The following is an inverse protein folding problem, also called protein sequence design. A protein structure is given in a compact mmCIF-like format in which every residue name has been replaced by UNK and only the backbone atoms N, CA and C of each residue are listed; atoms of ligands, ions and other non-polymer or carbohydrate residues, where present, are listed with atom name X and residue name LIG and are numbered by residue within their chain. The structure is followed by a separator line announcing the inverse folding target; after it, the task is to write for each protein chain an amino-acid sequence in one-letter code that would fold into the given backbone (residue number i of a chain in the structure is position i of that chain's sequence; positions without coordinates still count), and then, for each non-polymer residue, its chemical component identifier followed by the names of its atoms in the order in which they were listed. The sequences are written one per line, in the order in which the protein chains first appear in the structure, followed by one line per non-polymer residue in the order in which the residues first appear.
data_IF_683927630078
#
_entry.id   IF_683927630078
#
_cell.length_a   1.000
_cell.length_b   1.000
_cell.length_c   1.000
_cell.angle_alpha   90.00
_cell.angle_beta   90.00
_cell.angle_gamma   90.00
#
_symmetry.space_group_name_H-M   'P 1'
#
loop_
_entity.id
_entity.type
_entity.pdbx_description
1 polymer ?
#
# COMPACT_ATOMS: atom_id res chain seq x y z
N UNK A 1 -9.59 -24.79 19.41
CA UNK A 1 -10.28 -23.93 20.39
C UNK A 1 -9.85 -22.40 19.28
N UNK A 2 -10.65 -21.49 19.13
CA UNK A 2 -9.81 -20.26 18.40
C UNK A 2 -9.05 -19.56 19.66
N UNK A 3 -7.78 -18.97 19.30
CA UNK A 3 -7.22 -17.76 19.67
C UNK A 3 -7.43 -16.82 19.69
N UNK A 4 -7.08 -15.50 21.02
CA UNK A 4 -6.98 -14.37 20.62
C UNK A 4 -5.39 -14.23 20.55
N UNK A 5 -5.21 -12.89 19.76
CA UNK A 5 -3.43 -12.63 19.15
C UNK A 5 -3.84 -11.34 19.23
N UNK A 6 -3.02 -10.78 20.22
CA UNK A 6 -2.99 -9.01 20.25
C UNK A 6 -1.48 -8.52 19.74
N UNK A 7 -2.38 -7.15 18.80
CA UNK A 7 -1.43 -6.74 18.61
C UNK A 7 -1.57 -4.90 18.78
N UNK A 8 -0.09 -4.57 19.40
CA UNK A 8 0.52 -3.11 19.94
C UNK A 8 1.38 -2.34 18.96
N UNK A 9 0.81 -0.84 18.30
CA UNK A 9 2.02 -0.34 18.16
C UNK A 9 1.77 0.64 18.20
N UNK A 10 2.87 1.72 18.73
CA UNK A 10 3.31 2.86 19.00
C UNK A 10 4.27 3.63 18.01
N UNK A 11 4.09 5.22 18.25
CA UNK A 11 4.96 5.90 17.47
C UNK A 11 5.87 5.89 18.29
N UNK A 12 7.22 6.98 17.60
CA UNK A 12 8.42 6.90 18.22
C UNK A 12 8.45 8.27 18.37
N UNK A 13 7.07 8.94 18.56
CA UNK A 13 7.16 10.31 19.43
C UNK A 13 6.24 10.72 20.57
N UNK A 14 6.22 11.38 21.48
CA UNK A 14 6.40 11.61 23.34
C UNK A 14 4.79 11.07 23.52
N UNK A 15 4.10 11.42 22.41
CA UNK A 15 2.39 11.64 22.77
C UNK A 15 1.72 10.46 22.54
N UNK A 16 1.98 9.21 21.93
CA UNK A 16 1.45 7.92 21.84
C UNK A 16 1.24 6.95 23.33
N UNK A 17 0.17 6.16 23.35
CA UNK A 17 0.15 5.56 24.07
C UNK A 17 0.87 4.35 23.95
N UNK A 18 1.73 4.54 25.33
CA UNK A 18 2.85 3.85 25.83
C UNK A 18 2.59 1.91 25.19
N UNK A 19 3.27 1.30 24.70
CA UNK A 19 3.09 0.04 24.25
C UNK A 19 2.62 -1.14 25.85
N UNK A 20 2.94 -0.75 26.83
CA UNK A 20 2.54 -1.19 28.08
C UNK A 20 1.41 -0.88 28.40
N UNK A 21 0.35 0.26 28.38
CA UNK A 21 -0.79 0.39 28.60
C UNK A 21 -1.64 -0.31 27.73
N UNK A 22 -1.30 -0.79 26.42
CA UNK A 22 -1.70 -1.38 25.58
C UNK A 22 -2.12 -2.95 26.00
N UNK A 23 -0.45 -3.46 26.24
CA UNK A 23 -0.39 -4.42 27.24
C UNK A 23 -1.03 -5.17 28.30
N UNK A 24 -1.38 -4.18 29.21
CA UNK A 24 -1.86 -4.03 30.22
C UNK A 24 -3.45 -4.11 29.79
N UNK A 25 -4.36 -3.88 28.68
CA UNK A 25 -5.62 -3.72 28.31
C UNK A 25 -5.96 -4.71 28.00
N UNK A 26 -4.89 -5.70 27.50
CA UNK A 26 -5.07 -7.09 26.99
C UNK A 26 -5.12 -7.81 27.63
N UNK A 27 -4.49 -8.14 29.17
CA UNK A 27 -4.00 -8.63 29.90
C UNK A 27 -5.76 -9.54 30.11
N UNK A 28 -7.10 -8.71 30.17
CA UNK A 28 -8.17 -8.87 30.28
C UNK A 28 -8.83 -10.13 29.20
N UNK A 29 -8.01 -9.98 28.28
CA UNK A 29 -8.70 -10.98 27.51
C UNK A 29 -7.90 -11.91 27.23
N UNK A 30 -6.52 -12.44 28.04
CA UNK A 30 -5.96 -13.28 28.13
C UNK A 30 -5.69 -14.16 26.54
N UNK A 31 -4.93 -12.83 25.77
CA UNK A 31 -4.47 -13.38 24.43
C UNK A 31 -3.02 -14.51 24.34
N UNK A 32 -3.33 -15.00 23.47
CA UNK A 32 -2.49 -16.59 22.93
C UNK A 32 -0.90 -15.81 22.83
N UNK A 33 -1.14 -14.73 22.02
CA UNK A 33 0.25 -13.87 22.15
C UNK A 33 -0.11 -12.59 21.50
N UNK A 34 0.68 -11.52 22.14
CA UNK A 34 1.07 -10.09 22.06
C UNK A 34 2.07 -10.21 21.31
N UNK A 35 1.92 -9.62 19.50
CA UNK A 35 3.22 -9.00 18.79
C UNK A 35 2.80 -7.25 18.95
N UNK A 36 4.08 -6.55 19.42
CA UNK A 36 4.42 -5.26 19.42
C UNK A 36 5.55 -4.74 18.87
N UNK A 37 5.42 -3.52 17.65
CA UNK A 37 6.42 -2.74 17.22
C UNK A 37 6.09 -1.13 17.62
N UNK A 38 6.98 -0.76 17.44
CA UNK A 38 7.58 0.63 17.45
C UNK A 38 8.07 1.07 16.17
N UNK A 39 7.44 2.27 15.50
CA UNK A 39 7.24 2.59 14.43
C UNK A 39 7.41 4.08 13.97
N UNK A 40 8.76 4.39 13.12
CA UNK A 40 8.46 5.99 13.14
C UNK A 40 7.52 6.30 11.79
N UNK A 41 7.06 7.29 11.65
CA UNK A 41 5.64 7.50 11.15
C UNK A 41 6.09 7.09 9.54
N UNK A 42 7.03 7.59 9.03
CA UNK A 42 7.63 7.46 7.79
C UNK A 42 7.80 5.43 7.02
N UNK A 43 7.96 4.97 8.29
CA UNK A 43 7.96 3.48 7.77
C UNK A 43 6.73 2.77 7.52
N UNK A 44 6.90 2.42 6.54
CA UNK A 44 5.63 1.42 5.72
C UNK A 44 5.66 -0.03 6.00
N UNK A 45 6.70 -0.47 6.38
CA UNK A 45 7.34 -2.20 6.83
C UNK A 45 6.42 -2.36 8.27
N UNK A 46 5.79 -3.05 8.13
CA UNK A 46 5.08 -3.35 9.84
C UNK A 46 5.24 -5.00 10.20
N UNK A 47 6.85 -5.33 10.90
CA UNK A 47 6.94 -6.87 10.57
C UNK A 47 6.20 -7.87 11.55
N UNK A 48 6.18 -6.95 12.86
CA UNK A 48 4.81 -7.89 13.92
C UNK A 48 3.95 -7.76 13.33
N UNK A 49 3.43 -6.71 12.63
CA UNK A 49 1.29 -6.83 12.33
C UNK A 49 1.51 -8.05 11.44
N UNK A 50 2.45 -8.49 10.23
CA UNK A 50 2.99 -9.23 9.40
C UNK A 50 3.15 -10.86 10.35
N UNK A 51 3.28 -10.77 11.14
CA UNK A 51 3.69 -11.93 11.91
C UNK A 51 2.63 -11.87 12.92
N UNK A 52 1.46 -11.19 12.79
CA UNK A 52 0.10 -11.32 13.66
C UNK A 52 -0.37 -11.93 13.15
N UNK A 53 -0.70 -11.27 12.00
CA UNK A 53 -1.85 -11.93 10.68
C UNK A 53 -1.65 -12.95 10.23
N UNK A 54 0.13 -13.29 10.10
CA UNK A 54 0.33 -14.75 9.32
C UNK A 54 -0.05 -15.85 10.65
N UNK A 55 0.08 -15.62 12.14
CA UNK A 55 0.10 -16.80 13.04
C UNK A 55 -1.96 -17.02 13.47
N UNK A 56 -2.74 -16.10 12.54
CA UNK A 56 -3.94 -15.97 12.59
C UNK A 56 -4.32 -17.36 11.42
N UNK A 57 -5.55 -17.80 12.35
CA UNK A 57 -6.19 -18.61 11.43
C UNK A 57 -7.44 -18.38 11.42
N UNK A 58 -8.89 -19.13 10.83
CA UNK A 58 -10.40 -19.10 10.98
C UNK A 58 -10.56 -19.22 12.52
N UNK A 59 -11.57 -18.62 12.41
CA UNK A 59 -12.21 -18.57 13.76
C UNK A 59 -11.39 -17.18 14.97
N UNK A 60 -10.20 -17.13 14.55
CA UNK A 60 -9.13 -16.62 15.64
C UNK A 60 -9.65 -15.04 15.73
N UNK A 61 -9.23 -14.74 17.05
CA UNK A 61 -9.78 -12.97 17.02
C UNK A 61 -8.24 -12.19 16.99
N UNK A 62 -7.98 -11.06 16.05
CA UNK A 62 -6.96 -9.90 16.14
C UNK A 62 -7.43 -9.26 17.12
N UNK A 63 -6.86 -9.03 18.43
CA UNK A 63 -7.51 -7.85 19.42
C UNK A 63 -6.45 -6.65 19.36
N UNK A 64 -6.83 -5.40 19.01
CA UNK A 64 -6.12 -3.90 18.89
C UNK A 64 -6.89 -3.35 20.19
N UNK A 65 -6.04 -2.14 20.10
CA UNK A 65 -6.37 -1.23 21.33
C UNK A 65 -7.05 -0.53 20.69
N UNK A 66 -6.90 0.17 19.74
CA UNK A 66 -7.75 1.20 18.89
C UNK A 66 -7.44 0.78 17.21
N UNK A 67 -8.37 1.28 16.43
CA UNK A 67 -8.03 0.72 15.05
C UNK A 67 -7.02 1.89 14.53
N UNK A 68 -6.81 2.76 14.82
CA UNK A 68 -5.36 3.55 14.33
C UNK A 68 -4.50 2.63 14.33
N UNK A 69 -4.05 2.00 15.89
CA UNK A 69 -3.17 0.99 15.28
C UNK A 69 -2.92 0.25 14.41
N UNK A 70 -4.07 0.04 13.44
CA UNK A 70 -3.75 -1.54 12.88
C UNK A 70 -4.16 -0.54 10.95
N UNK A 71 -4.26 0.56 11.06
CA UNK A 71 -4.27 1.19 9.74
C UNK A 71 -3.85 2.89 10.00
N UNK A 72 -3.42 3.01 9.20
CA UNK A 72 -3.05 4.88 9.28
C UNK A 72 -3.93 5.43 8.22
N UNK A 73 -4.46 5.28 7.63
CA UNK A 73 -5.70 5.59 6.68
C UNK A 73 -7.15 4.60 6.56
N UNK A 74 -7.85 5.13 5.93
CA UNK A 74 -9.48 4.61 5.85
C UNK A 74 -8.73 3.22 5.62
N UNK A 75 -8.55 3.66 3.69
CA UNK A 75 -8.05 2.25 3.08
C UNK A 75 -7.13 1.76 3.59
N UNK A 76 -6.66 1.80 4.22
CA UNK A 76 -5.64 0.67 4.65
C UNK A 76 -6.21 -0.10 6.11
N UNK A 77 -7.14 0.42 6.66
CA UNK A 77 -7.84 -0.20 7.82
C UNK A 77 -8.91 -0.92 6.64
N UNK A 78 -9.53 -0.69 5.85
CA UNK A 78 -10.32 -1.46 5.21
C UNK A 78 -9.62 -3.01 4.39
N UNK A 79 -8.82 -2.52 3.85
CA UNK A 79 -8.00 -3.43 3.41
C UNK A 79 -7.78 -4.31 4.06
N UNK A 80 -7.33 -4.27 5.77
CA UNK A 80 -6.54 -5.57 6.46
C UNK A 80 -8.03 -6.16 7.01
N UNK A 81 -8.86 -5.42 7.14
CA UNK A 81 -9.97 -6.08 7.54
C UNK A 81 -11.20 -6.72 6.35
N UNK A 82 -10.89 -5.93 5.17
CA UNK A 82 -11.32 -7.35 4.45
C UNK A 82 -10.36 -8.78 4.42
N UNK A 83 -9.07 -8.71 4.35
CA UNK A 83 -8.54 -9.70 4.28
C UNK A 83 -8.56 -10.19 5.95
N UNK A 84 -8.79 -10.05 7.25
CA UNK A 84 -9.22 -10.81 8.07
C UNK A 84 -10.44 -11.71 7.82
N UNK A 85 -11.58 -10.88 7.70
CA UNK A 85 -12.85 -11.51 6.67
C UNK A 85 -13.22 -12.30 5.99
N UNK A 86 -12.55 -12.40 4.85
CA UNK A 86 -11.98 -13.53 3.80
C UNK A 86 -11.50 -14.67 4.23
N UNK A 87 -10.44 -14.50 5.92
CA UNK A 87 -10.05 -15.53 6.35
C UNK A 87 -10.90 -16.23 7.69
N UNK A 88 -11.94 -15.63 7.72
CA UNK A 88 -12.62 -16.00 8.99
C UNK A 88 -11.86 -15.83 10.29
N UNK A 89 -11.62 -14.48 9.96
CA UNK A 89 -10.86 -13.74 11.75
C UNK A 89 -11.49 -12.85 12.05
N UNK A 90 -11.68 -13.18 13.06
CA UNK A 90 -12.51 -11.36 13.80
C UNK A 90 -11.31 -10.79 14.25
N UNK A 91 -12.09 -9.45 14.29
CA UNK A 91 -10.95 -8.26 15.17
C UNK A 91 -12.01 -7.91 16.33
N UNK A 92 -10.92 -7.32 17.11
CA UNK A 92 -12.08 -6.56 18.60
C UNK A 92 -11.07 -5.40 18.44
N UNK A 93 -11.75 -4.58 18.86
CA UNK A 93 -10.74 -2.37 19.51
C UNK A 93 -11.19 -2.79 20.55
N UNK A 94 -10.56 -2.20 21.51
CA UNK A 94 -10.94 -2.42 23.14
C UNK A 94 -11.61 -1.13 22.73
N UNK A 95 -10.71 0.04 22.43
CA UNK A 95 -11.14 1.34 22.78
C UNK A 95 -12.32 1.88 21.83
N UNK A 96 -12.45 1.46 20.43
CA UNK A 96 -13.64 1.58 19.69
C UNK A 96 -14.62 0.82 20.22
N UNK A 97 -14.73 -0.09 21.12
CA UNK A 97 -15.97 -1.40 21.22
C UNK A 97 -16.27 -1.57 20.36
N UNK A 98 -15.36 -1.59 18.93
CA UNK A 98 -15.69 -2.38 18.23
C UNK A 98 -15.47 -4.57 18.07
N UNK A 99 -16.68 -5.16 18.11
CA UNK A 99 -16.58 -6.64 17.84
C UNK A 99 -17.16 -7.68 16.46
N UNK A 100 -16.34 -7.37 15.54
CA UNK A 100 -16.99 -8.16 14.61
C UNK A 100 -17.50 -9.44 14.66
N UNK A 101 -17.53 -9.94 16.15
CA UNK A 101 -18.16 -11.09 16.15
C UNK A 101 -20.05 -11.07 16.33
N UNK A 102 -20.11 -9.31 16.65
CA UNK A 102 -20.99 -8.85 16.95
C UNK A 102 -21.82 -8.52 15.50
N UNK A 103 -23.08 -8.62 15.13
CA UNK A 103 -24.13 -7.83 14.22
C UNK A 103 -23.57 -6.34 14.31
N UNK A 104 -23.44 -5.35 15.73
CA UNK A 104 -23.00 -3.95 15.31
C UNK A 104 -21.62 -3.92 14.38
N UNK A 105 -20.83 -4.81 15.20
CA UNK A 105 -19.41 -4.24 14.76
C UNK A 105 -19.34 -4.71 13.25
N UNK A 106 -20.39 -5.94 12.41
CA UNK A 106 -20.71 -5.84 11.10
C UNK A 106 -21.14 -4.79 10.68
N UNK A 107 -21.97 -4.35 11.13
CA UNK A 107 -22.53 -3.19 10.05
C UNK A 107 -21.50 -2.02 10.20
N UNK A 108 -20.42 -1.97 11.52
CA UNK A 108 -19.87 -0.67 11.34
C UNK A 108 -19.09 -0.94 10.29
N UNK A 109 -18.40 -1.86 10.22
CA UNK A 109 -17.55 -2.43 9.38
C UNK A 109 -18.21 -1.97 7.55
N UNK A 110 -18.82 -2.55 7.56
CA UNK A 110 -19.69 -2.54 5.85
C UNK A 110 -19.63 -0.94 5.58
N UNK A 111 -19.93 -0.14 7.03
CA UNK A 111 -20.37 1.34 6.60
C UNK A 111 -18.63 1.83 6.48
N UNK A 112 -17.66 1.22 7.18
CA UNK A 112 -16.83 1.79 7.45
C UNK A 112 -15.93 1.34 5.33
N UNK A 113 -16.53 0.52 5.70
CA UNK A 113 -15.79 -0.17 3.76
C UNK A 113 -16.79 0.77 2.80
N UNK A 114 -17.74 1.03 2.48
CA UNK A 114 -18.51 2.41 1.60
C UNK A 114 -17.81 3.57 1.93
N UNK A 115 -17.49 4.17 2.87
CA UNK A 115 -16.77 4.92 3.25
C UNK A 115 -15.43 5.15 2.57
N UNK A 116 -14.66 4.07 2.73
CA UNK A 116 -13.55 4.03 2.38
C UNK A 116 -13.84 4.05 0.62
N UNK A 117 -14.49 3.17 0.25
CA UNK A 117 -14.68 3.26 -1.80
C UNK A 117 -15.39 4.45 -2.00
N UNK A 118 -16.07 5.36 -1.22
CA UNK A 118 -16.61 6.52 -1.44
C UNK A 118 -15.13 7.84 -1.35
N UNK A 119 -14.14 7.55 -0.82
CA UNK A 119 -13.02 8.72 -0.56
C UNK A 119 -12.56 8.08 -1.94
N UNK A 120 -11.54 6.60 -2.33
CA UNK A 120 -11.18 6.24 -3.47
C UNK A 120 -11.41 7.03 -4.92
N UNK A 121 -13.17 6.92 -5.01
CA UNK A 121 -13.59 7.59 -5.83
C UNK A 121 -13.58 9.19 -6.06
N UNK A 122 -13.88 9.53 -5.73
CA UNK A 122 -13.72 11.03 -4.97
C UNK A 122 -12.04 11.26 -5.30
N UNK A 123 -10.82 10.59 -4.88
CA UNK A 123 -9.85 10.61 -5.22
C UNK A 123 -9.25 10.82 -6.52
N UNK A 124 -9.69 9.79 -7.33
CA UNK A 124 -9.91 9.49 -8.59
C UNK A 124 -10.30 10.50 -9.36
N UNK A 125 -12.06 10.92 -9.45
CA UNK A 125 -12.30 11.76 -9.87
C UNK A 125 -11.87 12.92 -10.28
N UNK A 126 -11.06 13.66 -9.05
CA UNK A 126 -10.49 15.18 -8.96
C UNK A 126 -9.26 14.11 -9.71
N UNK A 127 -8.15 13.24 -9.80
CA UNK A 127 -7.11 13.34 -10.35
C UNK A 127 -7.64 13.42 -12.06
N UNK A 128 -8.69 12.57 -12.21
CA UNK A 128 -9.15 12.63 -13.64
C UNK A 128 -9.36 14.11 -13.98
N UNK A 129 -9.89 14.57 -13.62
CA UNK A 129 -10.34 16.39 -13.39
C UNK A 129 -9.22 16.93 -13.92
N UNK A 130 -8.17 16.84 -12.77
CA UNK A 130 -6.79 17.61 -12.84
C UNK A 130 -6.15 16.89 -14.22
N UNK A 131 -6.42 15.86 -14.79
CA UNK A 131 -5.46 15.83 -15.96
C UNK A 131 -5.85 16.15 -16.84
N UNK A 132 -7.20 16.35 -16.95
CA UNK A 132 -8.28 16.72 -18.19
C UNK A 132 -8.33 18.35 -18.50
N UNK A 133 -7.65 19.14 -17.30
CA UNK A 133 -7.02 20.48 -17.15
C UNK A 133 -6.13 20.74 -17.61
N UNK A 134 -5.01 20.22 -17.32
CA UNK A 134 -3.26 19.80 -17.77
C UNK A 134 -3.07 19.64 -19.14
N UNK A 135 -2.10 20.97 -19.67
CA UNK A 135 -1.80 21.46 -20.83
C UNK A 135 -0.75 20.48 -21.12
N UNK A 136 -0.16 20.04 -20.11
CA UNK A 136 0.96 19.10 -19.72
C UNK A 136 1.08 17.60 -21.04
N UNK A 137 1.90 17.75 -21.55
CA UNK A 137 2.01 16.10 -22.41
C UNK A 137 2.36 15.16 -21.13
N UNK A 138 1.18 14.20 -21.00
CA UNK A 138 1.30 13.19 -19.80
C UNK A 138 1.98 12.05 -20.42
N UNK A 139 2.88 11.41 -19.61
CA UNK A 139 3.79 10.21 -20.15
C UNK A 139 4.91 10.25 -19.67
N UNK A 140 5.55 9.55 -20.20
CA UNK A 140 7.24 9.38 -20.52
C UNK A 140 7.57 10.76 -21.41
N UNK A 141 8.86 11.56 -21.19
CA UNK A 141 9.36 12.45 -21.88
C UNK A 141 9.59 11.92 -23.27
N UNK A 142 9.29 12.41 -24.18
CA UNK A 142 9.98 11.43 -25.55
C UNK A 142 11.00 12.29 -26.02
N UNK A 143 11.84 11.09 -26.80
CA UNK A 143 13.71 10.97 -26.65
C UNK A 143 14.00 12.76 -27.44
N UNK A 144 14.17 13.24 -27.36
CA UNK A 144 14.98 14.96 -28.07
C UNK A 144 15.24 14.63 -29.41
N UNK A 145 14.50 15.26 -30.78
CA UNK A 145 14.88 15.40 -31.80
C UNK A 145 16.39 14.91 -31.76
N UNK A 146 17.34 15.48 -31.45
CA UNK A 146 18.77 15.91 -31.59
C UNK A 146 19.07 14.46 -31.39
N UNK A 147 18.81 13.38 -30.08
CA UNK A 147 19.07 12.34 -30.13
C UNK A 147 18.87 11.37 -31.11
N UNK A 148 17.20 11.50 -31.60
CA UNK A 148 16.82 10.52 -32.50
C UNK A 148 17.67 10.97 -34.23
N UNK A 149 18.06 12.10 -34.58
CA UNK A 149 19.13 12.34 -35.36
C UNK A 149 20.02 11.84 -35.26
N UNK A 150 20.75 11.60 -34.29
CA UNK A 150 22.30 11.52 -34.02
C UNK A 150 21.76 9.52 -33.89
N UNK A 151 21.26 8.79 -33.41
CA UNK A 151 20.84 7.71 -33.64
C UNK A 151 20.44 7.13 -35.01
N UNK A 152 19.70 7.71 -35.82
CA UNK A 152 19.75 7.76 -37.66
C UNK A 152 20.84 7.62 -38.22
N UNK A 153 21.42 8.84 -37.74
CA UNK A 153 23.02 9.02 -38.11
C UNK A 153 24.04 8.01 -38.37
N UNK A 154 24.22 7.68 -36.65
CA UNK A 154 24.89 6.41 -36.61
C UNK A 154 24.67 5.13 -37.05
N UNK A 155 23.54 4.94 -37.46
CA UNK A 155 22.91 3.71 -37.53
C UNK A 155 23.11 3.50 -39.44
N UNK A 156 23.25 4.99 -39.89
CA UNK A 156 23.52 4.88 -41.83
C UNK A 156 25.11 4.56 -41.58
N UNK A 157 25.89 5.22 -40.53
CA UNK A 157 27.40 4.73 -41.44
C UNK A 157 27.38 2.94 -41.10
N UNK A 158 26.44 2.08 -41.03
CA UNK A 158 26.50 1.05 -40.81
C UNK A 158 28.27 0.18 -39.63
N UNK A 159 28.57 1.27 -39.06
CA UNK A 159 30.21 0.83 -38.12
C UNK A 159 29.32 0.56 -36.71
N UNK A 160 28.48 0.63 -36.35
CA UNK A 160 28.10 0.22 -34.99
C UNK A 160 26.67 -0.64 -34.75
N UNK A 161 27.05 -1.75 -34.00
CA UNK A 161 25.50 -2.32 -33.55
C UNK A 161 24.82 -1.80 -33.01
N UNK A 162 23.69 -2.09 -33.04
CA UNK A 162 21.92 -1.25 -32.53
C UNK A 162 22.21 -1.00 -31.22
N UNK A 163 23.03 -2.16 -30.17
CA UNK A 163 23.78 -2.04 -28.57
C UNK A 163 24.36 -0.82 -28.53
N UNK A 164 25.68 -0.29 -29.06
CA UNK A 164 26.29 0.33 -29.43
C UNK A 164 25.75 1.77 -29.41
N UNK A 165 24.91 1.90 -30.92
CA UNK A 165 24.42 2.88 -30.56
C UNK A 165 23.86 3.91 -29.72
N UNK A 166 22.66 2.77 -28.89
CA UNK A 166 21.83 2.27 -27.61
C UNK A 166 23.17 3.28 -26.50
N UNK A 167 23.81 2.02 -26.37
CA UNK A 167 24.72 3.22 -25.38
C UNK A 167 25.46 4.24 -25.43
N UNK A 168 25.44 4.75 -26.54
CA UNK A 168 26.21 6.35 -27.16
C UNK A 168 25.47 7.46 -27.10
N UNK A 169 24.06 6.97 -27.42
CA UNK A 169 22.96 7.87 -27.08
C UNK A 169 22.04 7.98 -25.43
N UNK A 170 22.50 6.81 -24.60
CA UNK A 170 21.87 7.27 -23.50
C UNK A 170 20.61 6.97 -23.48
N UNK A 171 20.14 5.95 -24.74
CA UNK A 171 18.76 4.86 -24.47
C UNK A 171 18.59 3.69 -24.26
N UNK A 172 17.24 3.08 -24.04
CA UNK A 172 17.01 1.50 -24.18
C UNK A 172 17.36 1.29 -25.93
N UNK A 173 17.98 0.04 -25.68
CA UNK A 173 18.05 -0.96 -27.56
C UNK A 173 16.76 -0.55 -27.70
N UNK A 174 15.61 -0.88 -26.99
CA UNK A 174 14.22 -0.97 -27.54
C UNK A 174 13.50 0.44 -28.47
N UNK A 175 14.38 1.66 -27.79
CA UNK A 175 13.96 2.90 -28.46
C UNK A 175 14.80 2.98 -29.80
N UNK A 176 16.20 2.40 -29.80
CA UNK A 176 16.55 2.57 -31.17
C UNK A 176 16.02 1.67 -32.29
N UNK A 177 15.27 0.58 -31.80
CA UNK A 177 14.53 -0.25 -32.84
C UNK A 177 13.21 0.22 -32.99
N UNK A 178 12.66 1.21 -32.32
CA UNK A 178 10.89 2.06 -32.68
C UNK A 178 11.37 2.93 -33.18
N UNK A 179 12.66 3.75 -32.60
CA UNK A 179 13.15 5.13 -34.06
C UNK A 179 13.53 4.41 -35.58
N UNK A 180 14.07 3.47 -35.71
CA UNK A 180 14.57 2.89 -36.78
C UNK A 180 13.24 2.33 -37.42
N UNK A 181 12.27 1.71 -36.77
CA UNK A 181 11.14 1.17 -37.45
C UNK A 181 9.89 2.22 -38.12
N UNK A 182 10.10 3.53 -37.35
CA UNK A 182 9.43 4.53 -37.52
C UNK A 182 10.12 5.42 -38.87
N UNK A 183 10.85 5.01 -38.96
CA UNK A 183 12.38 6.26 -40.13
C UNK A 183 11.89 5.40 -41.38
N UNK A 184 11.72 4.21 -41.30
CA UNK A 184 11.63 3.01 -42.89
C UNK A 184 10.10 3.27 -43.18
N UNK A 185 9.00 3.82 -42.58
CA UNK A 185 7.87 4.21 -42.69
C UNK A 185 7.73 5.60 -43.03
#
# INVERSE_FOLDING_TARGET
MPKTIAYARTSTGKQDLGIEVQKDAFKAYNPYKIYSEQISGRLEKRPELLKALRALRKDDTLLIYKLDRLGRSTQQLVKIMNRLNDRGIHLLSISDNINTTTPNGRCFFTILSAIAELESDMISKRTKDALRQTDKKLGRPRISKETVEKILKLHKTGRLHNNEIAKRCGVSLSSVYNILKRSNQ
#
